data_IF_607554342953
#
_entry.id   IF_607554342953
#
_cell.length_a   1.000
_cell.length_b   1.000
_cell.length_c   1.000
_cell.angle_alpha   90.00
_cell.angle_beta   90.00
_cell.angle_gamma   90.00
#
_symmetry.space_group_name_H-M   'P 1'
#
loop_
_entity.id
_entity.type
_entity.pdbx_description
1 polymer ?
#
# COMPACT_ATOMS: atom_id res chain seq x y z
N UNK A 1 -7.69 24.63 4.71
CA UNK A 1 -7.94 23.67 3.76
C UNK A 1 -6.36 23.54 3.01
N UNK A 2 -6.17 22.55 2.79
CA UNK A 2 -4.91 22.48 1.93
C UNK A 2 -4.81 21.86 0.73
N UNK A 3 -4.02 22.32 -0.20
CA UNK A 3 -4.41 21.91 -1.57
C UNK A 3 -2.72 21.18 -1.98
N UNK A 4 -2.99 20.04 -2.30
CA UNK A 4 -1.56 19.02 -2.86
C UNK A 4 -1.85 19.16 -4.25
N UNK A 5 -0.98 19.78 -4.82
CA UNK A 5 -0.61 19.44 -6.21
C UNK A 5 0.77 18.41 -6.53
N UNK A 6 0.62 17.88 -7.18
CA UNK A 6 1.80 16.72 -7.82
C UNK A 6 1.43 16.75 -9.19
N UNK A 7 2.60 16.47 -9.85
CA UNK A 7 2.98 16.06 -11.47
C UNK A 7 2.92 14.51 -11.41
N UNK A 8 2.92 13.82 -10.72
CA UNK A 8 2.92 12.40 -10.24
C UNK A 8 2.37 11.63 -8.94
N UNK A 9 1.86 10.52 -9.17
CA UNK A 9 1.86 10.07 -7.28
C UNK A 9 3.25 9.31 -7.39
N UNK A 10 4.26 9.03 -8.48
CA UNK A 10 5.85 8.40 -8.02
C UNK A 10 6.75 9.68 -7.25
N UNK A 11 6.53 11.17 -7.45
CA UNK A 11 6.68 11.90 -6.78
C UNK A 11 6.38 12.06 -5.10
N UNK A 12 4.88 11.87 -4.63
CA UNK A 12 4.27 11.73 -3.41
C UNK A 12 5.50 10.51 -3.04
N UNK A 13 5.11 9.67 -3.16
CA UNK A 13 5.91 8.35 -3.43
C UNK A 13 7.24 7.87 -2.82
N UNK A 14 7.91 9.09 -3.51
CA UNK A 14 9.52 8.69 -3.41
C UNK A 14 9.61 10.13 -2.05
N UNK A 15 8.71 10.98 -1.86
CA UNK A 15 9.32 11.93 -0.67
C UNK A 15 8.75 11.31 0.63
N UNK A 16 8.00 10.60 0.23
CA UNK A 16 6.58 9.44 1.97
C UNK A 16 6.87 8.53 2.02
N UNK A 17 7.24 7.83 1.09
CA UNK A 17 7.37 6.11 0.85
C UNK A 17 6.27 5.66 0.09
N UNK A 18 5.98 4.69 -0.45
CA UNK A 18 4.73 3.69 -1.01
C UNK A 18 4.09 4.15 -0.51
N UNK A 19 3.82 3.51 1.12
CA UNK A 19 2.85 3.34 2.46
C UNK A 19 2.70 4.82 3.02
N UNK A 20 1.96 5.64 1.90
CA UNK A 20 1.77 6.86 2.65
C UNK A 20 -0.08 7.08 2.91
N UNK A 21 -0.86 7.78 3.80
CA UNK A 21 -1.79 8.15 4.20
C UNK A 21 -2.07 9.20 3.44
N UNK A 22 -1.66 9.79 2.16
CA UNK A 22 -1.53 11.37 2.27
C UNK A 22 -2.93 11.17 1.26
N UNK A 23 -2.88 10.28 0.25
CA UNK A 23 -3.95 10.07 -0.83
C UNK A 23 -5.35 9.74 -0.10
N UNK A 24 -5.14 8.84 0.83
CA UNK A 24 -6.61 8.53 1.59
C UNK A 24 -7.16 9.22 2.59
N UNK A 25 -6.41 10.39 3.03
CA UNK A 25 -7.01 11.19 3.99
C UNK A 25 -7.51 12.50 2.77
N UNK A 26 -7.40 12.55 1.67
CA UNK A 26 -7.88 13.01 0.96
C UNK A 26 -9.09 13.41 0.18
N UNK A 27 -10.35 13.75 1.08
CA UNK A 27 -11.51 13.92 0.19
C UNK A 27 -12.04 14.06 -1.01
N UNK A 28 -11.15 15.08 -1.27
CA UNK A 28 -11.32 15.41 -3.02
C UNK A 28 -10.08 15.43 -3.44
N UNK A 29 -10.64 14.57 -4.82
CA UNK A 29 -9.02 14.51 -5.38
C UNK A 29 -9.20 14.52 -6.99
N UNK A 30 -8.71 15.26 -7.81
CA UNK A 30 -8.24 15.63 -9.26
C UNK A 30 -7.60 14.90 -9.67
N UNK A 31 -8.08 13.89 -10.77
CA UNK A 31 -6.65 13.48 -11.82
C UNK A 31 -6.81 14.34 -12.96
N UNK A 32 -5.62 14.56 -13.66
CA UNK A 32 -5.83 14.68 -15.09
C UNK A 32 -5.11 13.36 -15.52
N UNK A 33 -5.23 13.82 -17.41
CA UNK A 33 -4.21 12.87 -18.29
C UNK A 33 -2.71 12.13 -17.72
N UNK A 34 -2.35 11.09 -17.24
CA UNK A 34 -1.36 10.72 -16.76
C UNK A 34 -0.76 9.83 -17.67
N UNK A 35 1.43 10.47 -17.88
CA UNK A 35 1.75 10.00 -18.54
C UNK A 35 2.33 8.63 -17.81
N UNK A 36 2.18 7.97 -16.73
CA UNK A 36 2.93 6.93 -15.48
C UNK A 36 1.88 5.79 -15.99
N UNK A 37 2.16 5.12 -16.73
CA UNK A 37 1.32 3.86 -16.18
C UNK A 37 0.77 3.31 -15.13
N UNK A 38 1.55 3.47 -13.97
CA UNK A 38 1.43 3.16 -12.54
C UNK A 38 0.13 3.93 -11.91
N UNK A 39 -0.12 5.41 -12.40
CA UNK A 39 -0.20 6.40 -11.95
C UNK A 39 -1.64 5.95 -12.31
N UNK A 40 -1.82 5.69 -13.84
CA UNK A 40 -2.91 5.21 -14.63
C UNK A 40 -4.05 4.18 -14.08
N UNK A 41 -3.11 3.14 -13.08
CA UNK A 41 -3.94 2.21 -13.20
C UNK A 41 -4.34 2.67 -11.95
N UNK A 42 -3.51 3.53 -10.86
CA UNK A 42 -4.26 3.40 -9.62
C UNK A 42 -5.32 4.72 -9.89
N UNK A 43 -5.56 5.48 -10.51
CA UNK A 43 -6.74 6.11 -11.32
C UNK A 43 -7.98 5.53 -11.52
N UNK A 44 -7.61 4.26 -12.66
CA UNK A 44 -8.72 3.40 -13.41
C UNK A 44 -8.88 2.45 -11.83
N UNK A 45 -8.14 2.42 -10.98
CA UNK A 45 -8.81 1.24 -9.65
C UNK A 45 -9.62 2.39 -8.75
N UNK A 46 -9.28 3.61 -8.80
CA UNK A 46 -9.97 4.28 -7.83
C UNK A 46 -11.21 4.72 -8.09
N UNK A 47 -11.80 5.03 -9.77
CA UNK A 47 -12.74 4.86 -10.32
C UNK A 47 -13.86 4.05 -10.25
N UNK A 48 -12.93 2.62 -10.28
CA UNK A 48 -14.19 1.52 -9.94
C UNK A 48 -14.62 0.90 -11.18
N UNK A 49 -15.23 0.15 -11.21
CA UNK A 49 -15.86 -1.02 -12.30
C UNK A 49 -17.73 -0.71 -12.50
N UNK A 50 -17.78 -0.72 -13.61
CA UNK A 50 -18.94 -0.55 -14.34
C UNK A 50 -19.76 -1.63 -14.67
N UNK A 51 -20.67 -2.25 -14.81
CA UNK A 51 -21.15 -2.88 -15.81
C UNK A 51 -21.77 -3.18 -16.87
N UNK A 52 -21.42 -3.35 -18.17
CA UNK A 52 -21.63 -3.41 -19.35
C UNK A 52 -22.86 -4.53 -19.98
N UNK A 53 -23.71 -4.24 -20.36
CA UNK A 53 -24.71 -5.20 -20.50
C UNK A 53 -23.78 -5.79 -22.72
N UNK A 54 -23.51 -6.90 -22.71
CA UNK A 54 -23.39 -7.14 -24.36
C UNK A 54 -24.10 -8.34 -24.33
N UNK A 55 -24.65 -7.77 -25.57
CA UNK A 55 -25.63 -8.65 -26.41
C UNK A 55 -24.74 -9.86 -27.50
N UNK A 56 -24.52 -11.07 -27.37
CA UNK A 56 -24.47 -11.77 -28.77
C UNK A 56 -25.29 -12.06 -29.43
N UNK A 57 -25.03 -12.02 -30.76
CA UNK A 57 -25.82 -12.53 -31.92
C UNK A 57 -25.46 -14.26 -32.57
N UNK A 58 -25.83 -14.87 -32.25
CA UNK A 58 -25.80 -16.16 -32.40
C UNK A 58 -26.37 -16.68 -33.63
N UNK A 59 -25.97 -16.49 -35.21
CA UNK A 59 -26.55 -17.05 -36.35
C UNK A 59 -26.27 -18.59 -36.52
N UNK A 60 -27.62 -19.19 -35.89
CA UNK A 60 -27.31 -20.58 -36.44
C UNK A 60 -28.75 -21.14 -37.74
N UNK A 61 -27.17 -21.38 -38.93
CA UNK A 61 -28.02 -22.05 -40.29
C UNK A 61 -27.50 -22.33 -40.96
N UNK A 62 -27.79 -23.28 -42.15
CA UNK A 62 -27.25 -23.77 -43.09
C UNK A 62 -27.22 -22.23 -43.96
N UNK A 63 -26.10 -22.08 -44.72
CA UNK A 63 -25.35 -20.90 -45.62
C UNK A 63 -26.47 -21.09 -46.63
N UNK A 64 -27.07 -21.82 -47.35
CA UNK A 64 -27.66 -22.27 -48.31
C UNK A 64 -29.13 -22.66 -48.31
N UNK A 65 -29.83 -22.65 -47.15
CA UNK A 65 -31.24 -22.63 -47.00
C UNK A 65 -32.24 -21.59 -47.53
N UNK A 66 -33.05 -21.79 -47.96
CA UNK A 66 -34.21 -20.68 -48.43
C UNK A 66 -34.97 -20.30 -47.66
N UNK A 67 -34.75 -20.99 -46.46
CA UNK A 67 -35.30 -19.83 -44.88
C UNK A 67 -34.08 -19.88 -43.79
N UNK A 68 -33.74 -18.66 -43.20
CA UNK A 68 -32.94 -18.59 -42.53
C UNK A 68 -33.28 -19.11 -41.22
N UNK A 69 -32.50 -20.36 -40.28
CA UNK A 69 -32.80 -20.91 -39.15
C UNK A 69 -32.58 -19.79 -38.15
N UNK A 70 -33.23 -19.69 -36.71
CA UNK A 70 -33.31 -19.22 -35.45
C UNK A 70 -32.07 -18.26 -35.45
N UNK A 71 -32.47 -17.11 -34.77
CA UNK A 71 -31.31 -16.06 -34.37
C UNK A 71 -31.64 -16.21 -33.05
N UNK A 72 -30.62 -16.68 -32.22
CA UNK A 72 -30.01 -16.93 -30.72
C UNK A 72 -29.23 -15.74 -30.32
N UNK A 73 -30.28 -14.60 -29.85
CA UNK A 73 -29.58 -13.36 -29.11
C UNK A 73 -29.10 -13.73 -27.54
N UNK A 74 -27.93 -13.56 -27.11
CA UNK A 74 -27.49 -13.97 -25.79
C UNK A 74 -27.30 -13.04 -25.09
N UNK A 75 -27.43 -12.69 -23.83
CA UNK A 75 -26.97 -11.10 -22.99
C UNK A 75 -26.04 -11.16 -21.98
N UNK A 76 -24.97 -11.33 -21.46
CA UNK A 76 -24.43 -11.37 -20.65
C UNK A 76 -23.95 -9.69 -19.83
N UNK A 77 -23.81 -9.97 -19.16
CA UNK A 77 -23.63 -9.02 -17.85
C UNK A 77 -21.90 -9.20 -17.99
N UNK A 78 -20.85 -7.79 -18.19
CA UNK A 78 -19.63 -7.93 -18.19
C UNK A 78 -18.91 -6.96 -17.29
N UNK A 79 -17.92 -6.83 -16.44
CA UNK A 79 -17.78 -6.58 -15.35
C UNK A 79 -16.64 -5.54 -16.91
N UNK A 80 -16.28 -3.99 -16.24
CA UNK A 80 -15.69 -3.41 -17.27
C UNK A 80 -15.13 -2.41 -16.14
N UNK A 81 -13.60 -1.86 -16.19
CA UNK A 81 -13.00 -0.83 -15.92
C UNK A 81 -14.42 0.55 -16.20
N UNK A 82 -14.63 1.59 -15.29
CA UNK A 82 -15.61 2.79 -15.74
C UNK A 82 -14.46 3.42 -16.89
N UNK A 83 -13.11 3.81 -16.34
CA UNK A 83 -12.11 4.07 -17.79
C UNK A 83 -10.82 3.02 -17.39
N UNK A 84 -10.60 2.43 -18.66
CA UNK A 84 -9.14 1.59 -18.74
C UNK A 84 -7.95 2.56 -18.36
N UNK A 85 -7.12 1.78 -17.83
CA UNK A 85 -5.30 3.10 -17.64
C UNK A 85 -5.23 3.55 -18.67
N UNK A 86 -5.51 2.80 -19.92
CA UNK A 86 -5.30 3.57 -21.57
C UNK A 86 -5.81 4.67 -21.65
N UNK A 87 -6.98 4.55 -21.49
CA UNK A 87 -8.25 6.17 -21.35
C UNK A 87 -8.15 6.88 -20.61
N UNK A 88 -7.70 6.93 -19.30
CA UNK A 88 -6.79 7.75 -18.28
C UNK A 88 -6.00 8.40 -18.99
N UNK A 89 -4.70 7.67 -19.20
CA UNK A 89 -3.54 8.38 -20.52
C UNK A 89 -3.80 9.34 -21.69
N UNK A 90 -4.76 9.03 -22.10
CA UNK A 90 -5.42 9.67 -23.47
C UNK A 90 -6.40 10.41 -23.37
N UNK A 91 -6.56 10.67 -21.66
CA UNK A 91 -7.54 12.32 -21.60
C UNK A 91 -7.72 13.07 -22.02
N UNK A 92 -8.74 13.84 -22.79
CA UNK A 92 -8.44 15.29 -23.45
C UNK A 92 -7.87 16.11 -22.44
N UNK A 93 -6.87 16.89 -22.96
CA UNK A 93 -5.97 17.94 -21.82
C UNK A 93 -7.20 18.76 -21.56
N UNK A 94 -8.68 18.98 -22.31
CA UNK A 94 -9.58 19.78 -21.28
C UNK A 94 -10.29 19.40 -20.77
N UNK A 95 -10.35 18.08 -20.20
CA UNK A 95 -11.18 16.88 -19.05
C UNK A 95 -10.21 16.65 -18.06
N UNK A 96 -10.74 16.81 -16.74
CA UNK A 96 -11.02 16.32 -15.81
C UNK A 96 -11.03 15.24 -15.12
N UNK A 97 -11.12 14.49 -14.11
CA UNK A 97 -12.06 13.33 -13.33
C UNK A 97 -11.57 13.65 -11.63
N UNK A 98 -12.84 14.02 -11.31
CA UNK A 98 -12.74 14.49 -9.97
C UNK A 98 -13.69 13.55 -9.51
N UNK A 99 -13.03 13.17 -8.08
CA UNK A 99 -13.50 11.71 -7.53
C UNK A 99 -13.72 12.29 -5.92
N UNK A 100 -14.86 12.83 -5.64
CA UNK A 100 -15.29 13.17 -4.00
C UNK A 100 -15.83 12.34 -3.10
N UNK A 101 -15.03 12.33 -1.98
CA UNK A 101 -15.78 10.81 -1.21
C UNK A 101 -17.07 11.48 -1.16
N UNK A 102 -18.05 9.95 -0.88
CA UNK A 102 -19.16 9.57 -1.30
C UNK A 102 -20.25 9.79 -1.99
N UNK A 103 -19.44 10.63 -3.19
CA UNK A 103 -20.24 11.04 -4.94
C UNK A 103 -19.62 9.59 -5.88
N UNK A 104 -20.70 9.47 -6.72
CA UNK A 104 -20.27 9.13 -8.05
C UNK A 104 -18.92 9.51 -8.25
N UNK A 105 -17.86 8.96 -9.18
CA UNK A 105 -17.10 9.83 -9.67
C UNK A 105 -17.39 11.12 -11.27
N UNK A 106 -16.51 12.02 -11.30
CA UNK A 106 -17.10 12.93 -12.07
C UNK A 106 -16.31 13.04 -13.03
N UNK A 107 -16.88 12.96 -14.35
CA UNK A 107 -15.85 13.89 -15.50
C UNK A 107 -16.20 15.27 -16.10
N UNK A 108 -15.29 16.37 -15.95
CA UNK A 108 -15.83 17.64 -15.93
C UNK A 108 -14.50 18.21 -16.72
N UNK A 109 -14.78 19.24 -17.38
CA UNK A 109 -14.37 19.99 -18.07
C UNK A 109 -13.22 20.86 -17.20
N UNK A 110 -11.81 21.14 -17.30
CA UNK A 110 -10.89 21.75 -16.86
C UNK A 110 -11.55 23.45 -16.60
N UNK A 111 -11.43 24.32 -15.82
CA UNK A 111 -11.75 25.34 -15.73
C UNK A 111 -10.13 26.14 -16.04
N UNK A 112 -10.19 26.95 -16.95
CA UNK A 112 -9.42 27.91 -17.65
C UNK A 112 -9.79 29.27 -17.06
N UNK A 113 -8.98 29.59 -16.19
CA UNK A 113 -9.20 31.15 -15.57
C UNK A 113 -9.05 32.18 -16.58
N UNK A 114 -8.49 31.95 -17.61
CA UNK A 114 -8.13 32.89 -18.74
C UNK A 114 -8.98 33.49 -19.48
N UNK A 115 -9.82 31.73 -19.90
CA UNK A 115 -10.97 31.84 -20.85
C UNK A 115 -12.40 32.36 -19.93
N UNK A 116 -12.51 32.39 -18.90
CA UNK A 116 -13.88 32.74 -18.40
C UNK A 116 -13.45 34.47 -17.64
N UNK A 117 -14.45 35.32 -17.93
CA UNK A 117 -14.36 36.78 -17.22
C UNK A 117 -14.81 36.53 -16.31
N UNK A 118 -15.69 35.33 -15.27
CA UNK A 118 -15.47 35.50 -14.07
C UNK A 118 -14.33 35.42 -12.80
N UNK A 119 -13.49 34.51 -13.53
CA UNK A 119 -12.15 34.52 -12.90
C UNK A 119 -10.97 35.72 -13.46
N UNK A 120 -10.92 36.09 -14.52
CA UNK A 120 -10.42 37.23 -14.94
C UNK A 120 -9.89 38.16 -13.74
N UNK A 121 -11.02 38.68 -13.66
CA UNK A 121 -11.49 39.44 -12.66
C UNK A 121 -10.95 39.86 -11.66
N UNK A 122 -10.61 37.93 -11.04
CA UNK A 122 -9.95 37.50 -9.92
C UNK A 122 -8.51 38.06 -10.24
N UNK A 123 -7.85 37.57 -11.11
CA UNK A 123 -6.81 37.52 -11.01
C UNK A 123 -5.84 38.76 -10.63
N UNK A 124 -4.58 38.35 -9.22
CA UNK A 124 -3.86 38.83 -8.59
C UNK A 124 -2.47 39.02 -9.51
N UNK A 125 -2.40 39.95 -9.43
CA UNK A 125 -0.81 40.03 -9.51
C UNK A 125 0.05 38.99 -9.47
N UNK A 126 1.24 38.37 -10.11
CA UNK A 126 2.52 37.57 -9.86
C UNK A 126 3.07 37.92 -8.76
N UNK A 127 3.33 37.21 -7.52
CA UNK A 127 3.90 37.40 -6.21
C UNK A 127 5.54 37.88 -6.85
N UNK A 128 6.20 39.05 -6.47
CA UNK A 128 7.17 39.13 -6.49
C UNK A 128 8.27 38.46 -5.70
N UNK A 129 8.97 37.71 -6.16
CA UNK A 129 10.25 36.82 -5.90
C UNK A 129 10.99 38.03 -4.76
N UNK A 130 11.45 37.35 -3.61
CA UNK A 130 12.68 38.53 -3.29
C UNK A 130 13.85 37.52 -2.59
N UNK A 131 15.13 38.25 -2.74
CA UNK A 131 15.74 37.16 -2.18
C UNK A 131 15.44 37.21 -0.61
N UNK A 132 15.29 35.89 -0.44
CA UNK A 132 14.95 35.18 1.30
C UNK A 132 13.78 34.44 1.42
N UNK A 133 13.19 34.41 2.80
CA UNK A 133 11.88 33.36 2.62
C UNK A 133 11.39 33.91 1.92
N UNK A 134 10.59 33.37 1.99
CA UNK A 134 8.73 33.19 1.10
C UNK A 134 7.89 34.16 2.19
N UNK A 135 7.29 34.99 1.64
CA UNK A 135 6.42 36.13 2.62
C UNK A 135 5.49 35.04 3.24
N UNK A 136 4.84 34.21 2.68
CA UNK A 136 4.06 33.04 3.14
C UNK A 136 4.23 32.02 4.06
N UNK A 137 5.86 31.74 4.17
CA UNK A 137 6.48 30.81 4.69
C UNK A 137 5.64 30.68 5.95
N UNK A 138 5.37 29.71 6.70
CA UNK A 138 4.73 29.69 7.95
C UNK A 138 6.12 30.20 8.95
N UNK A 139 5.82 30.63 10.00
CA UNK A 139 7.21 30.83 11.39
C UNK A 139 7.67 29.82 11.20
N UNK A 140 8.70 29.64 11.54
CA UNK A 140 9.67 28.18 12.07
C UNK A 140 8.93 27.77 13.05
N UNK A 141 8.71 26.17 13.01
CA UNK A 141 7.82 25.84 14.06
C UNK A 141 9.36 25.36 15.03
N UNK A 142 9.19 25.95 16.32
CA UNK A 142 10.24 25.92 17.22
C UNK A 142 10.39 24.48 17.89
N UNK A 143 10.94 23.79 17.80
CA UNK A 143 11.38 21.98 17.69
C UNK A 143 12.71 22.05 18.67
N UNK A 144 12.20 21.49 20.09
CA UNK A 144 12.91 21.16 21.04
C UNK A 144 13.95 20.24 20.79
N UNK A 145 14.45 19.74 19.42
CA UNK A 145 14.97 18.55 19.10
C UNK A 145 16.67 18.74 18.54
N UNK A 146 16.72 19.60 17.89
CA UNK A 146 17.58 20.29 16.87
C UNK A 146 18.64 20.91 17.90
N UNK A 147 18.32 21.08 19.30
CA UNK A 147 19.60 21.54 19.91
C UNK A 147 19.43 20.43 21.25
N UNK A 148 18.98 19.84 21.25
CA UNK A 148 18.87 18.18 22.05
C UNK A 148 20.18 17.64 21.23
N UNK A 149 21.27 17.71 21.56
CA UNK A 149 22.50 17.06 21.01
C UNK A 149 22.74 16.08 22.52
N UNK A 150 22.78 14.51 22.48
CA UNK A 150 22.54 14.11 23.66
C UNK A 150 24.02 13.58 23.37
N UNK A 151 25.03 14.01 24.45
CA UNK A 151 26.51 13.65 24.50
C UNK A 151 26.88 11.73 24.81
N UNK A 152 27.61 11.42 24.31
CA UNK A 152 28.15 9.97 24.27
C UNK A 152 27.79 9.81 26.15
N UNK A 153 27.43 9.11 26.21
CA UNK A 153 27.31 8.90 27.63
C UNK A 153 28.55 8.06 27.78
N UNK A 154 29.11 8.56 29.47
CA UNK A 154 30.56 7.90 29.70
C UNK A 154 30.92 6.43 30.42
N UNK A 155 29.09 6.19 30.54
CA UNK A 155 29.41 4.86 30.98
C UNK A 155 28.92 3.82 30.16
N UNK A 156 28.48 4.25 28.84
CA UNK A 156 28.66 3.51 27.78
C UNK A 156 29.95 3.29 26.82
N UNK A 157 30.76 4.31 26.86
CA UNK A 157 32.30 4.58 26.59
C UNK A 157 32.95 3.45 27.07
N UNK A 158 33.07 1.91 26.29
CA UNK A 158 33.84 1.06 26.54
C UNK A 158 35.26 1.71 26.43
N UNK A 159 36.00 1.71 27.20
CA UNK A 159 37.60 1.69 27.96
C UNK A 159 38.32 1.20 26.70
N UNK A 160 38.24 1.49 26.01
CA UNK A 160 38.92 0.33 24.60
C UNK A 160 40.65 0.55 24.96
N UNK A 161 40.75 0.89 25.92
CA UNK A 161 42.19 0.84 26.09
C UNK A 161 42.61 -0.18 27.15
N UNK A 162 42.17 -1.28 27.38
CA UNK A 162 42.46 -2.38 28.30
C UNK A 162 41.87 -3.81 27.82
N UNK A 163 42.06 -4.11 26.66
CA UNK A 163 41.97 -5.25 26.33
C UNK A 163 42.76 -6.45 25.00
N UNK A 164 44.18 -6.08 25.37
CA UNK A 164 45.26 -6.20 24.31
C UNK A 164 45.80 -7.48 25.01
N UNK A 165 44.73 -8.46 25.31
CA UNK A 165 45.44 -10.04 25.07
C UNK A 165 43.98 -11.33 25.55
N UNK A 166 44.20 -11.69 24.39
CA UNK A 166 43.66 -13.09 24.27
C UNK A 166 42.31 -13.96 24.11
N UNK A 167 41.19 -14.11 22.94
CA UNK A 167 40.67 -14.99 22.79
C UNK A 167 39.42 -15.87 23.60
N UNK A 168 38.39 -15.38 23.21
CA UNK A 168 37.44 -16.59 22.70
C UNK A 168 36.10 -15.86 22.15
N UNK A 169 35.86 -16.33 20.92
CA UNK A 169 34.72 -15.60 20.19
C UNK A 169 33.20 -16.54 21.48
N UNK A 170 32.04 -15.91 21.93
CA UNK A 170 30.85 -15.85 22.06
C UNK A 170 30.16 -14.78 22.05
N UNK A 171 29.21 -14.39 21.44
CA UNK A 171 27.44 -13.72 21.86
C UNK A 171 27.65 -12.73 22.81
N UNK A 172 26.99 -11.40 22.11
CA UNK A 172 27.10 -9.99 22.66
C UNK A 172 25.92 -10.43 23.59
N UNK A 173 26.14 -10.00 25.07
CA UNK A 173 24.48 -9.27 26.02
C UNK A 173 24.01 -8.81 25.43
N UNK A 174 22.82 -9.35 24.46
CA UNK A 174 21.56 -8.34 24.27
C UNK A 174 20.98 -8.04 25.54
N UNK A 175 21.05 -6.87 26.23
CA UNK A 175 20.21 -6.61 27.12
C UNK A 175 18.80 -5.99 26.55
N UNK A 176 17.97 -6.72 26.37
CA UNK A 176 16.29 -6.73 26.28
C UNK A 176 15.79 -6.38 27.81
N UNK A 177 15.38 -5.18 28.22
CA UNK A 177 14.22 -5.01 29.27
C UNK A 177 13.37 -4.40 28.48
N UNK A 178 12.35 -4.90 28.44
CA UNK A 178 11.05 -4.83 28.31
C UNK A 178 10.09 -5.90 29.24
N UNK A 179 9.51 -5.04 29.97
CA UNK A 179 8.45 -5.80 30.74
C UNK A 179 7.29 -6.31 30.62
N UNK A 180 7.03 -7.86 29.96
CA UNK A 180 5.86 -8.07 29.90
C UNK A 180 5.84 -9.38 29.17
N UNK A 181 6.97 -10.10 28.82
CA UNK A 181 6.63 -11.30 28.13
C UNK A 181 7.66 -12.18 28.68
N UNK A 182 7.45 -13.23 29.04
CA UNK A 182 8.10 -14.25 29.79
C UNK A 182 8.55 -15.14 28.86
N UNK A 183 10.04 -15.48 29.51
CA UNK A 183 11.80 -16.22 28.94
C UNK A 183 11.46 -17.05 27.83
N UNK A 184 11.52 -16.65 26.45
CA UNK A 184 11.63 -17.66 25.46
C UNK A 184 12.56 -18.22 25.58
N UNK A 185 12.67 -19.76 25.95
CA UNK A 185 14.19 -20.69 26.28
C UNK A 185 14.72 -20.41 24.39
N UNK A 186 15.50 -19.59 24.15
CA UNK A 186 16.39 -20.19 23.50
C UNK A 186 17.10 -21.89 22.91
N UNK A 187 16.64 -22.91 22.19
CA UNK A 187 16.91 -23.77 21.80
C UNK A 187 17.73 -23.16 20.77
N UNK A 188 19.73 -24.38 21.30
CA UNK A 188 21.02 -23.89 21.07
C UNK A 188 20.14 -25.02 19.74
N UNK A 189 20.12 -24.23 18.63
CA UNK A 189 19.78 -25.55 17.41
C UNK A 189 21.94 -25.53 17.10
N UNK A 190 22.56 -27.08 17.50
CA UNK A 190 23.18 -27.27 16.84
C UNK A 190 23.09 -27.68 15.10
N UNK A 191 23.96 -27.16 14.43
CA UNK A 191 24.08 -27.43 12.88
C UNK A 191 24.86 -28.49 12.79
N UNK A 192 23.61 -29.41 11.91
CA UNK A 192 24.20 -31.21 11.41
C UNK A 192 25.78 -30.65 10.43
N UNK A 193 26.44 -31.58 10.77
CA UNK A 193 27.79 -31.74 9.97
C UNK A 193 28.01 -31.68 8.60
N UNK A 194 28.26 -30.78 7.82
CA UNK A 194 28.80 -30.90 6.25
C UNK A 194 29.01 -32.25 5.94
N UNK A 195 28.85 -33.71 6.06
CA UNK A 195 29.61 -34.70 5.95
C UNK A 195 28.83 -35.53 5.38
N UNK A 196 27.58 -35.13 4.82
CA UNK A 196 26.73 -36.20 3.86
C UNK A 196 26.37 -35.80 3.06
N UNK A 197 26.60 -34.76 2.29
CA UNK A 197 26.07 -34.29 1.02
C UNK A 197 26.73 -35.03 -0.59
N UNK A 198 28.08 -35.86 -0.03
CA UNK A 198 28.49 -36.64 -1.09
C UNK A 198 28.10 -38.12 -1.01
N UNK A 199 26.95 -38.34 -0.64
CA UNK A 199 26.52 -39.69 -1.31
C UNK A 199 25.87 -40.04 -2.68
N UNK A 200 26.00 -40.87 -4.11
CA UNK A 200 25.12 -40.56 -4.77
C UNK A 200 23.87 -41.26 -4.52
N UNK A 201 22.88 -40.36 -5.30
CA UNK A 201 21.29 -40.86 -5.08
C UNK A 201 21.22 -42.51 -5.79
N UNK A 202 20.93 -42.94 -4.83
CA UNK A 202 19.79 -44.42 -5.52
C UNK A 202 18.55 -44.08 -5.60
N UNK A 203 18.26 -44.32 -6.69
CA UNK A 203 16.70 -44.32 -7.15
C UNK A 203 15.47 -45.11 -6.96
N UNK A 204 15.15 -45.11 -5.18
CA UNK A 204 14.61 -46.27 -4.89
C UNK A 204 13.60 -45.90 -3.73
N UNK A 205 13.69 -44.88 -3.12
CA UNK A 205 13.32 -44.23 -1.44
C UNK A 205 12.04 -42.81 -1.82
N UNK A 206 11.79 -42.88 -2.83
CA UNK A 206 10.78 -41.39 -2.20
C UNK A 206 9.46 -41.69 -1.08
N UNK A 207 8.96 -42.75 -0.51
CA UNK A 207 7.92 -42.98 0.14
C UNK A 207 8.64 -42.93 1.78
N UNK A 208 9.58 -43.28 1.83
CA UNK A 208 10.14 -42.56 3.48
C UNK A 208 10.70 -40.83 3.58
N UNK A 209 10.89 -40.49 2.89
CA UNK A 209 11.19 -38.94 2.99
C UNK A 209 10.21 -38.20 3.79
N UNK A 210 8.52 -38.59 2.76
CA UNK A 210 7.69 -37.73 2.65
C UNK A 210 7.00 -37.93 4.21
N UNK A 211 7.55 -39.13 5.11
CA UNK A 211 6.93 -39.47 6.39
C UNK A 211 7.56 -38.49 7.41
N UNK A 212 8.72 -38.72 7.20
CA UNK A 212 9.69 -37.64 8.01
C UNK A 212 9.82 -36.11 7.71
N UNK A 213 9.50 -35.98 6.87
CA UNK A 213 8.84 -34.14 6.38
C UNK A 213 7.56 -33.59 7.54
N UNK A 214 6.58 -34.72 7.10
CA UNK A 214 5.14 -34.96 8.18
C UNK A 214 5.55 -34.72 9.60
N UNK A 215 6.07 -35.65 10.17
CA UNK A 215 6.43 -35.73 11.67
C UNK A 215 7.16 -34.40 12.44
N UNK A 216 7.87 -33.72 11.01
CA UNK A 216 8.56 -32.29 11.67
C UNK A 216 7.42 -31.10 12.06
N UNK A 217 6.52 -31.17 11.36
CA UNK A 217 5.15 -30.41 11.35
C UNK A 217 4.12 -30.23 12.19
N UNK A 218 3.72 -31.98 12.90
CA UNK A 218 3.22 -31.69 13.54
C UNK A 218 3.21 -31.04 15.30
N UNK A 219 4.24 -30.62 15.26
CA UNK A 219 4.64 -29.86 16.83
C UNK A 219 4.77 -28.42 16.75
N UNK A 220 3.47 -27.94 16.18
CA UNK A 220 3.04 -26.01 16.36
C UNK A 220 1.89 -26.24 17.46
N UNK A 221 2.54 -26.24 19.25
CA UNK A 221 1.36 -25.81 19.75
C UNK A 221 0.93 -24.28 20.00
N UNK A 222 0.00 -24.23 20.59
CA UNK A 222 -0.98 -23.28 21.08
C UNK A 222 -1.34 -21.88 20.40
N UNK A 223 -2.20 -21.38 19.84
CA UNK A 223 -2.79 -20.35 19.49
C UNK A 223 -3.30 -20.06 20.65
N UNK A 224 -3.29 -18.96 21.25
CA UNK A 224 -4.19 -17.39 22.08
C UNK A 224 -5.17 -17.02 21.57
N UNK A 225 -5.89 -16.99 21.60
CA UNK A 225 -6.87 -15.54 21.05
C UNK A 225 -6.84 -14.62 21.89
N UNK A 226 -6.42 -13.46 21.74
CA UNK A 226 -6.68 -12.13 22.89
C UNK A 226 -7.98 -11.28 22.62
N UNK A 227 -9.40 -11.62 23.09
CA UNK A 227 -10.21 -10.81 22.93
C UNK A 227 -10.61 -9.94 24.04
N UNK A 228 -10.14 -8.71 24.21
CA UNK A 228 -10.43 -7.41 25.49
C UNK A 228 -11.97 -7.38 26.25
N UNK A 229 -12.18 -7.66 26.71
CA UNK A 229 -13.34 -7.17 27.35
C UNK A 229 -13.47 -7.59 29.13
N UNK A 230 -12.80 -7.16 29.82
CA UNK A 230 -12.65 -7.37 31.46
C UNK A 230 -13.93 -5.67 32.26
N UNK A 231 -15.16 -6.65 32.71
CA UNK A 231 -15.65 -5.79 33.40
C UNK A 231 -16.54 -6.22 33.97
N UNK A 232 -16.71 -7.08 35.44
CA UNK A 232 -18.05 -8.00 35.25
C UNK A 232 -18.56 -6.96 36.66
N UNK A 233 -20.45 -6.74 36.17
CA UNK A 233 -21.16 -5.81 37.32
C UNK A 233 -22.63 -6.73 36.33
N UNK A 234 -22.62 -7.74 37.19
CA UNK A 234 -24.38 -8.38 37.24
C UNK A 234 -25.61 -8.09 36.07
N UNK A 235 -25.79 -9.39 36.34
CA UNK A 235 -27.06 -10.13 35.80
C UNK A 235 -28.33 -9.05 36.39
N UNK A 236 -29.41 -8.17 35.59
CA UNK A 236 -30.38 -8.89 35.83
C UNK A 236 -31.43 -7.78 34.73
N UNK A 237 -32.08 -8.59 33.53
CA UNK A 237 -32.92 -7.37 32.64
C UNK A 237 -34.05 -7.77 34.03
N UNK A 238 -34.89 -6.24 33.41
CA UNK A 238 -36.12 -6.26 33.77
C UNK A 238 -36.70 -5.27 32.72
N UNK A 239 -37.90 -6.05 31.15
CA UNK A 239 -38.12 -5.05 30.03
C UNK A 239 -39.15 -4.22 31.20
N UNK A 240 -39.28 -2.99 29.96
CA UNK A 240 -40.89 -2.24 29.97
C UNK A 240 -40.60 -1.90 28.53
#
# INVERSE_FOLDING_TARGET
RAYLIAQSLNQISKAYGENNAILDNCHVRIAFSSNDERTAKRISDALGTATELRSMRNYAGHRLAPWLSHVMVSRQETARPLLTPGEVMQLPPSDELVLASGLPPIRAKKLRYYEDQNFTERVLPSPVLQDGLYADCPAPRQDDWTVQVRGVDRRLASDDESAGAALADEGGVQQQRHPGLPEEHSVVSHAPDEDDLSKPLDDDSEAVADKRVMDRISTAARAYGINEGGGDDKDIVPGF
#
